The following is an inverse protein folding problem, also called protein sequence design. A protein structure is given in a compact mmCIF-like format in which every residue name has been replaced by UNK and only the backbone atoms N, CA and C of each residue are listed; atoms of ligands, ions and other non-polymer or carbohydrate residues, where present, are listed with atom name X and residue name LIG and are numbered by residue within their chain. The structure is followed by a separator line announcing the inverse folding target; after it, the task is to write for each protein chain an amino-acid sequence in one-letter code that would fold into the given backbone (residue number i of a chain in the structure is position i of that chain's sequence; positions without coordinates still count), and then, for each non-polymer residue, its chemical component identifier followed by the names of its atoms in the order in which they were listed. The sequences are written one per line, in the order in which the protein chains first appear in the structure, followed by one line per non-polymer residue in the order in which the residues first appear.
data_IF_489535112901
#
_entry.id   IF_489535112901
#
_cell.length_a   1.000
_cell.length_b   1.000
_cell.length_c   1.000
_cell.angle_alpha   90.00
_cell.angle_beta   90.00
_cell.angle_gamma   90.00
#
_symmetry.space_group_name_H-M   'P 1'
#
loop_
_entity.id
_entity.type
_entity.pdbx_description
1 polymer ?
#
# COMPACT_ATOMS: atom_id res chain seq x y z
N UNK A 1 7.14 -0.38 -18.08
CA UNK A 1 6.58 -0.78 -18.24
C UNK A 1 4.90 -1.22 -17.56
N UNK A 2 4.81 -1.33 -16.31
CA UNK A 2 4.13 -0.92 -15.21
C UNK A 2 3.71 0.70 -15.29
N UNK A 3 4.23 1.44 -15.05
CA UNK A 3 4.55 2.97 -14.93
C UNK A 3 3.59 3.31 -15.84
N UNK A 4 4.16 2.69 -17.24
CA UNK A 4 3.42 3.41 -18.49
C UNK A 4 2.20 3.28 -19.03
N UNK A 5 1.97 1.83 -18.10
CA UNK A 5 0.22 1.22 -18.21
C UNK A 5 -0.56 2.04 -17.30
N UNK A 6 0.28 2.18 -15.71
CA UNK A 6 -0.48 2.80 -15.43
C UNK A 6 -0.83 4.85 -15.32
N UNK A 7 0.28 5.26 -16.14
CA UNK A 7 0.20 6.84 -16.86
C UNK A 7 -0.79 6.59 -18.04
N UNK A 8 -0.96 5.72 -18.52
CA UNK A 8 -1.98 5.88 -19.87
C UNK A 8 -3.03 5.75 -19.15
N UNK A 9 -3.65 5.28 -18.37
CA UNK A 9 -5.24 4.61 -17.82
C UNK A 9 -5.46 5.25 -17.02
N UNK A 10 -4.43 6.25 -16.46
CA UNK A 10 -4.56 7.56 -15.41
C UNK A 10 -5.50 8.77 -16.58
N UNK A 11 -4.64 8.98 -17.52
CA UNK A 11 -4.94 9.71 -18.27
C UNK A 11 -6.28 9.55 -19.15
N UNK A 12 -6.45 8.38 -18.87
CA UNK A 12 -7.74 7.81 -19.89
C UNK A 12 -8.82 8.67 -18.73
N UNK A 13 -8.84 8.13 -17.69
CA UNK A 13 -10.09 8.06 -16.66
C UNK A 13 -10.07 9.79 -16.46
N UNK A 14 -9.14 10.44 -16.27
CA UNK A 14 -9.35 12.02 -16.96
C UNK A 14 -10.41 12.44 -17.75
N UNK A 15 -10.00 11.76 -19.18
CA UNK A 15 -10.66 12.05 -20.73
C UNK A 15 -11.90 11.58 -20.16
N UNK A 16 -12.21 10.27 -19.82
CA UNK A 16 -13.37 9.81 -19.54
C UNK A 16 -14.22 10.33 -18.34
N UNK A 17 -13.69 11.43 -17.44
CA UNK A 17 -14.36 11.69 -15.82
C UNK A 17 -14.49 10.36 -15.52
N UNK A 18 -13.58 9.45 -15.09
CA UNK A 18 -13.62 8.14 -14.25
C UNK A 18 -12.70 8.17 -13.04
N UNK A 19 -13.39 8.20 -12.01
CA UNK A 19 -12.73 8.01 -11.05
C UNK A 19 -11.89 6.94 -11.01
N UNK A 20 -10.16 7.10 -10.95
CA UNK A 20 -9.21 6.14 -11.19
C UNK A 20 -8.90 5.72 -9.54
N UNK A 21 -9.25 4.42 -9.23
CA UNK A 21 -8.43 3.81 -8.36
C UNK A 21 -7.71 2.60 -7.94
N UNK A 22 -6.53 2.64 -8.06
CA UNK A 22 -5.41 1.67 -8.03
C UNK A 22 -5.15 0.86 -6.51
N UNK A 23 -4.66 -0.23 -7.28
CA UNK A 23 -4.34 -1.43 -6.28
C UNK A 23 -2.91 -1.66 -6.59
N UNK A 24 -2.65 -1.29 -5.21
CA UNK A 24 -0.62 -1.84 -5.08
C UNK A 24 -1.25 -3.06 -4.24
N UNK A 25 0.10 -3.80 -4.50
CA UNK A 25 0.56 -4.94 -4.21
C UNK A 25 2.29 -5.56 -4.67
N UNK A 26 2.49 -6.00 -3.36
CA UNK A 26 4.00 -6.50 -3.67
C UNK A 26 4.24 -8.12 -3.23
N UNK A 27 4.38 -8.57 -4.39
CA UNK A 27 5.01 -10.03 -4.20
C UNK A 27 6.22 -10.52 -5.00
N UNK A 28 6.72 -11.58 -4.56
CA UNK A 28 7.93 -12.16 -5.14
C UNK A 28 7.80 -12.16 -6.68
N UNK A 29 8.77 -12.01 -7.31
CA UNK A 29 8.87 -12.34 -8.92
C UNK A 29 9.70 -14.14 -8.72
N UNK A 30 9.19 -14.25 -9.71
CA UNK A 30 9.55 -16.21 -9.95
C UNK A 30 10.59 -16.37 -9.47
N UNK A 31 11.59 -15.71 -9.78
CA UNK A 31 12.82 -16.36 -9.25
C UNK A 31 13.79 -15.29 -7.84
N UNK A 32 13.03 -15.19 -7.76
CA UNK A 32 13.20 -13.95 -6.04
C UNK A 32 12.58 -14.56 -4.95
N UNK A 33 13.27 -15.36 -3.93
CA UNK A 33 13.09 -15.88 -2.87
C UNK A 33 12.06 -15.19 -1.95
N UNK A 34 10.89 -15.97 -1.68
CA UNK A 34 9.75 -14.95 -0.78
C UNK A 34 10.13 -14.28 0.34
N UNK A 35 11.28 -14.79 1.00
CA UNK A 35 11.67 -14.06 2.45
C UNK A 35 12.59 -12.83 1.71
N UNK A 36 12.95 -12.16 0.60
CA UNK A 36 13.43 -11.00 0.46
C UNK A 36 12.16 -9.94 0.87
N UNK A 37 11.13 -10.19 -0.16
CA UNK A 37 10.09 -9.46 -0.10
C UNK A 37 9.56 -9.00 0.95
N UNK A 38 9.44 -10.19 2.41
CA UNK A 38 9.06 -10.32 3.55
C UNK A 38 9.57 -9.13 4.42
N UNK A 39 11.14 -9.42 4.00
CA UNK A 39 12.27 -8.76 4.85
C UNK A 39 12.16 -6.88 4.74
N UNK A 40 11.83 -6.93 3.33
CA UNK A 40 11.49 -5.73 3.08
C UNK A 40 10.60 -4.93 2.23
N UNK A 41 9.46 -5.53 3.11
CA UNK A 41 8.09 -5.38 2.70
C UNK A 41 7.62 -3.98 3.06
N UNK A 42 8.13 -3.44 4.38
CA UNK A 42 7.89 -1.89 4.54
C UNK A 42 8.34 -0.84 3.29
N UNK A 43 9.71 -1.56 3.08
CA UNK A 43 10.61 -0.66 2.01
C UNK A 43 9.94 -0.63 0.51
N UNK A 44 9.23 -1.72 0.36
CA UNK A 44 8.36 -2.08 -1.18
C UNK A 44 7.46 -1.42 -0.85
N UNK A 45 6.05 -1.55 -0.42
CA UNK A 45 5.08 -1.11 -0.37
C UNK A 45 5.32 0.32 0.06
N UNK A 46 6.12 1.19 0.17
CA UNK A 46 6.61 2.37 0.87
C UNK A 46 6.90 3.19 -0.82
N UNK A 47 7.89 2.42 -1.22
CA UNK A 47 8.49 2.68 -2.28
C UNK A 47 7.38 2.98 -3.77
N UNK A 48 6.56 1.58 -3.53
CA UNK A 48 4.98 1.56 -4.65
C UNK A 48 4.80 3.04 -4.69
N UNK A 49 3.88 2.91 -3.21
CA UNK A 49 2.86 4.37 -3.10
C UNK A 49 3.73 5.60 -3.22
N UNK A 50 4.83 5.59 -3.09
CA UNK A 50 5.33 7.05 -3.48
C UNK A 50 5.67 7.22 -4.83
N UNK A 51 6.16 6.20 -5.96
CA UNK A 51 6.07 6.68 -7.34
C UNK A 51 4.86 6.85 -7.80
N UNK A 52 3.59 5.47 -7.45
CA UNK A 52 2.51 6.06 -8.01
C UNK A 52 1.49 7.13 -7.46
N UNK A 53 1.90 7.69 -6.43
CA UNK A 53 1.49 8.90 -5.58
C UNK A 53 1.45 10.39 -6.41
N UNK A 54 2.87 9.83 -7.34
CA UNK A 54 3.28 11.15 -8.34
C UNK A 54 2.16 11.73 -9.14
N UNK A 55 1.89 13.08 -9.55
CA UNK A 55 0.37 13.73 -10.41
C UNK A 55 0.47 13.39 -11.64
N UNK A 56 1.55 12.75 -12.58
CA UNK A 56 1.28 12.13 -13.57
C UNK A 56 1.04 10.89 -13.71
N UNK A 57 0.01 9.93 -12.79
CA UNK A 57 -0.71 8.58 -12.68
C UNK A 57 -2.25 9.28 -12.48
N UNK A 58 -2.27 10.40 -11.93
CA UNK A 58 -3.53 10.72 -11.91
C UNK A 58 -4.66 9.78 -10.96
N UNK A 59 -4.07 9.57 -10.07
CA UNK A 59 -4.84 8.13 -8.95
C UNK A 59 -5.99 9.37 -8.32
N UNK A 60 -6.67 8.82 -8.26
CA UNK A 60 -7.89 9.24 -7.49
C UNK A 60 -8.29 8.59 -5.58
N UNK A 61 -7.75 7.37 -5.92
CA UNK A 61 -8.24 6.76 -4.67
C UNK A 61 -6.90 5.09 -4.53
N UNK A 62 -6.80 5.53 -3.68
CA UNK A 62 -5.36 3.97 -3.58
C UNK A 62 -6.28 2.71 -2.91
N UNK A 63 -5.96 1.63 -3.32
CA UNK A 63 -6.12 0.56 -2.10
C UNK A 63 -4.99 -0.32 -1.88
N UNK A 64 -4.47 -0.27 -0.65
CA UNK A 64 -2.94 -1.00 -0.52
C UNK A 64 -3.01 -2.02 0.94
N UNK A 65 -2.09 -2.27 0.51
CA UNK A 65 -1.82 -3.18 1.56
C UNK A 65 -0.89 -2.78 3.00
N UNK A 66 -1.05 -3.82 3.92
CA UNK A 66 -0.19 -3.36 5.00
C UNK A 66 1.45 -3.17 4.64
N UNK A 67 1.96 -2.25 5.66
CA UNK A 67 3.18 -1.92 4.86
C UNK A 67 4.07 -2.83 5.99
N UNK A 68 3.38 -3.74 6.98
CA UNK A 68 4.48 -5.15 7.78
C UNK A 68 3.81 -6.05 7.25
N UNK A 69 4.66 -6.69 8.15
CA UNK A 69 3.93 -8.43 7.92
C UNK A 69 3.00 -8.80 9.02
N UNK A 70 1.99 -9.60 8.97
CA UNK A 70 1.68 -10.14 10.59
C UNK A 70 2.61 -10.44 11.88
N UNK A 71 3.45 -10.64 11.54
CA UNK A 71 4.69 -11.49 12.52
C UNK A 71 5.01 -9.98 13.57
N UNK A 72 5.26 -8.77 12.37
CA UNK A 72 5.51 -7.09 13.14
C UNK A 72 4.19 -6.48 13.63
N UNK A 73 3.19 -7.13 13.55
CA UNK A 73 1.40 -6.36 14.30
C UNK A 73 2.05 -6.39 15.79
N UNK A 74 1.86 -5.52 16.17
CA UNK A 74 2.07 -5.79 17.87
C UNK A 74 0.92 -5.73 18.60
N UNK A 75 0.60 -5.12 19.78
CA UNK A 75 -0.40 -5.12 20.27
C UNK A 75 -1.43 -3.47 20.21
N UNK A 76 -2.51 -3.66 19.39
CA UNK A 76 -3.26 -2.75 19.25
C UNK A 76 -3.53 -1.22 19.74
N UNK A 77 -3.81 -2.45 21.10
CA UNK A 77 -4.07 -1.67 22.27
C UNK A 77 -3.43 -0.51 23.01
N UNK A 78 -1.34 -1.16 23.22
CA UNK A 78 -0.77 -0.07 23.54
C UNK A 78 -0.65 1.35 23.26
N UNK A 79 -0.60 2.31 24.28
CA UNK A 79 -0.81 3.53 24.57
C UNK A 79 0.33 4.34 24.20
N UNK A 80 1.23 3.66 23.20
CA UNK A 80 2.61 4.81 22.80
C UNK A 80 2.27 4.03 20.95
N UNK A 81 2.39 5.12 20.27
CA UNK A 81 2.75 5.21 18.79
C UNK A 81 3.93 4.39 18.74
N UNK A 82 3.49 2.99 17.87
CA UNK A 82 4.54 1.59 17.60
C UNK A 82 5.04 2.62 16.80
N UNK A 83 6.62 2.05 16.20
CA UNK A 83 7.26 1.77 15.23
C UNK A 83 6.06 1.12 14.27
N UNK A 84 5.33 0.30 14.62
CA UNK A 84 4.42 0.12 12.91
C UNK A 84 3.23 0.91 12.73
N UNK A 85 2.96 1.68 13.86
CA UNK A 85 1.88 3.08 13.69
C UNK A 85 2.32 4.06 12.86
N UNK A 86 3.79 4.28 13.03
CA UNK A 86 4.59 5.19 11.75
C UNK A 86 4.56 5.37 10.37
N UNK A 87 4.95 3.66 10.24
CA UNK A 87 5.21 3.24 9.14
C UNK A 87 3.57 3.26 8.41
N UNK A 88 2.68 3.22 8.92
CA UNK A 88 0.96 2.91 8.27
C UNK A 88 0.95 4.92 7.76
N UNK A 89 1.52 5.44 9.03
CA UNK A 89 1.34 6.95 9.23
C UNK A 89 2.29 7.99 7.72
N UNK A 90 3.42 7.32 7.43
CA UNK A 90 4.20 7.26 6.22
C UNK A 90 3.40 7.49 5.29
N UNK A 91 2.87 5.83 5.38
CA UNK A 91 2.02 5.47 3.95
C UNK A 91 1.04 6.12 3.74
N UNK A 92 0.46 6.96 4.24
CA UNK A 92 -0.94 7.33 4.31
C UNK A 92 -0.51 9.06 4.19
N UNK A 93 0.90 9.56 4.36
CA UNK A 93 1.48 11.01 4.25
C UNK A 93 1.30 10.74 2.50
N UNK A 94 2.41 9.70 2.52
CA UNK A 94 2.68 9.49 1.33
C UNK A 94 1.78 9.28 -0.05
N UNK A 95 0.24 8.88 0.68
CA UNK A 95 -0.48 8.73 -0.64
C UNK A 95 -0.87 10.01 -1.04
N UNK A 96 -0.63 11.08 -0.20
CA UNK A 96 -1.62 12.10 -0.44
C UNK A 96 -2.99 12.38 -1.01
N UNK A 97 -3.45 11.50 -1.27
CA UNK A 97 -4.97 11.48 -1.45
C UNK A 97 -5.78 10.38 -0.36
N UNK A 98 -7.04 10.13 -0.38
CA UNK A 98 -7.33 9.02 0.11
C UNK A 98 -7.49 7.79 -0.25
N UNK A 99 -7.61 6.54 0.95
CA UNK A 99 -6.59 5.42 0.49
C UNK A 99 -7.94 4.62 1.31
N UNK A 100 -8.00 3.09 1.09
CA UNK A 100 -8.66 1.93 1.71
C UNK A 100 -7.44 0.77 1.78
N UNK A 101 -7.67 0.01 2.74
CA UNK A 101 -6.99 -0.87 3.58
C UNK A 101 -7.29 -2.47 2.44
N UNK A 102 -6.34 -2.94 1.97
CA UNK A 102 -6.50 -4.33 1.56
C UNK A 102 -6.36 -5.42 2.50
N UNK A 103 -6.51 -6.30 2.36
CA UNK A 103 -6.49 -8.07 3.25
C UNK A 103 -5.30 -8.57 3.12
N UNK A 104 -4.95 -8.23 1.55
CA UNK A 104 -3.88 -9.40 1.54
C UNK A 104 -3.48 -10.64 1.47
N UNK A 105 -4.74 -11.49 1.78
CA UNK A 105 -4.40 -12.58 2.43
C UNK A 105 -4.37 -12.78 4.11
N UNK A 106 -4.09 -11.77 4.59
CA UNK A 106 -4.14 -12.14 6.17
C UNK A 106 -5.45 -12.80 6.89
N UNK A 107 -5.68 -12.65 7.88
CA UNK A 107 -6.56 -13.32 8.46
C UNK A 107 -7.41 -12.12 9.11
N UNK A 108 -8.40 -12.54 9.01
CA UNK A 108 -9.64 -11.57 9.70
C UNK A 108 -9.33 -11.23 10.85
N UNK A 109 -8.76 -11.78 11.85
CA UNK A 109 -8.51 -11.74 13.50
C UNK A 109 -6.90 -10.44 13.15
N UNK A 110 -5.89 -10.57 12.25
CA UNK A 110 -4.79 -9.73 11.79
C UNK A 110 -5.92 -8.21 11.33
N UNK A 111 -6.60 -9.22 10.15
CA UNK A 111 -6.80 -7.61 9.56
C UNK A 111 -8.01 -6.55 10.45
N UNK A 112 -8.54 -6.88 11.50
CA UNK A 112 -9.17 -6.18 12.50
C UNK A 112 -7.75 -5.73 13.62
N UNK A 113 -7.35 -5.90 13.59
CA UNK A 113 -5.59 -5.33 13.94
C UNK A 113 -5.21 -4.25 13.48
N UNK A 114 -4.33 -4.28 12.53
CA UNK A 114 -4.61 -3.40 11.04
C UNK A 114 -5.40 -2.08 11.24
N UNK A 115 -6.71 -2.57 11.26
CA UNK A 115 -7.88 -1.95 11.66
C UNK A 115 -7.66 -0.27 12.35
N UNK A 116 -7.03 -0.98 13.50
CA UNK A 116 -6.72 -0.18 14.73
C UNK A 116 -5.92 0.14 15.06
N UNK A 117 -4.77 0.09 14.19
CA UNK A 117 -3.42 0.77 13.93
C UNK A 117 -3.70 2.77 13.83
#
# INVERSE_FOLDING_TARGET
HQQDFVRRVGQDCIRYDIPFLLELLVYPLPNEAPDVVERHKSKFVLDSVREFAKPEYAVDLFKLESPVTDSELGDPDAKQASPVQQVFMEMGNLAGCPWVMLSAGTTAANFRRILKI
#
